data_IF_455781512751
#
_entry.id   IF_455781512751
#
_cell.length_a   1.000
_cell.length_b   1.000
_cell.length_c   1.000
_cell.angle_alpha   90.00
_cell.angle_beta   90.00
_cell.angle_gamma   90.00
#
_symmetry.space_group_name_H-M   'P 1'
#
loop_
_entity.id
_entity.type
_entity.pdbx_description
1 polymer ?
#
# COMPACT_ATOMS: atom_id res chain seq x y z
N UNK A 1 15.13 19.47 7.02
CA UNK A 1 14.03 18.19 6.91
C UNK A 1 12.79 18.71 6.73
N UNK A 2 12.24 18.90 5.70
CA UNK A 2 11.07 18.96 5.00
C UNK A 2 10.30 18.55 6.16
N UNK A 3 8.86 19.11 6.33
CA UNK A 3 8.24 18.89 6.96
C UNK A 3 6.64 17.81 5.64
N UNK A 4 6.90 16.99 5.87
CA UNK A 4 5.77 16.03 5.22
C UNK A 4 4.56 16.60 5.44
N UNK A 5 4.02 16.92 4.41
CA UNK A 5 2.32 17.57 5.15
C UNK A 5 1.69 16.76 4.38
N UNK A 6 0.31 16.49 5.55
CA UNK A 6 -0.60 15.87 4.42
C UNK A 6 -1.71 16.43 3.96
N UNK A 7 -1.93 16.05 2.39
CA UNK A 7 -1.76 14.86 2.24
C UNK A 7 -0.36 14.91 1.38
N UNK A 8 -0.39 13.50 1.16
CA UNK A 8 1.59 13.15 0.44
C UNK A 8 0.88 12.91 -1.18
N UNK A 9 1.34 13.58 -1.87
CA UNK A 9 1.56 13.68 -3.15
C UNK A 9 2.43 12.48 -3.51
N UNK A 10 2.64 12.02 -4.81
CA UNK A 10 3.27 11.22 -5.66
C UNK A 10 4.31 11.30 -5.17
N UNK A 11 5.20 12.81 -5.56
CA UNK A 11 6.67 12.80 -5.23
C UNK A 11 7.13 12.84 -4.05
N UNK A 12 6.44 12.97 -2.80
CA UNK A 12 6.35 12.58 -1.26
C UNK A 12 6.52 11.19 -1.14
N UNK A 13 5.54 10.10 -1.56
CA UNK A 13 5.56 8.98 -1.65
C UNK A 13 6.93 8.81 -2.50
N UNK A 14 7.50 8.85 -3.22
CA UNK A 14 8.50 8.36 -3.92
C UNK A 14 9.97 8.88 -3.02
N UNK A 15 9.87 9.62 -2.09
CA UNK A 15 10.49 9.81 -0.99
C UNK A 15 11.06 9.15 -0.06
N UNK A 16 9.53 8.18 0.13
CA UNK A 16 9.43 7.23 1.19
C UNK A 16 9.69 5.94 0.46
N UNK A 17 9.20 5.53 -0.04
CA UNK A 17 8.92 3.66 -1.02
C UNK A 17 9.83 3.73 -1.99
N UNK A 18 10.83 2.68 -2.41
CA UNK A 18 11.53 2.53 -3.24
C UNK A 18 11.02 2.08 -4.61
N UNK A 19 9.51 1.74 -4.45
CA UNK A 19 8.64 1.64 -5.42
C UNK A 19 8.98 2.93 -6.53
N UNK A 20 9.34 2.49 -8.20
CA UNK A 20 9.05 3.35 -8.85
C UNK A 20 7.98 2.74 -9.90
N UNK A 21 7.45 3.89 -10.95
CA UNK A 21 6.86 3.49 -11.85
C UNK A 21 7.41 1.80 -12.89
N UNK A 22 6.57 1.41 -12.79
CA UNK A 22 5.71 1.18 -13.59
C UNK A 22 4.72 0.34 -12.23
N UNK A 23 5.26 -0.13 -10.95
CA UNK A 23 5.00 -0.61 -9.97
C UNK A 23 4.97 0.25 -8.60
N UNK A 24 4.83 1.57 -8.55
CA UNK A 24 4.15 2.65 -7.63
C UNK A 24 2.71 2.65 -8.13
N UNK A 25 1.97 1.83 -7.01
CA UNK A 25 0.40 1.73 -7.36
C UNK A 25 -0.25 3.00 -6.62
N UNK A 26 0.42 3.43 -5.57
CA UNK A 26 -0.60 4.59 -4.65
C UNK A 26 -0.56 6.38 -5.21
N UNK A 27 -1.92 6.63 -5.66
CA UNK A 27 -1.42 8.05 -6.26
C UNK A 27 -1.41 8.68 -4.78
N UNK A 28 -2.04 8.62 -3.64
CA UNK A 28 -1.99 9.62 -2.74
C UNK A 28 -2.07 9.49 -1.02
N UNK A 29 -1.61 9.85 -0.52
CA UNK A 29 -1.82 9.64 1.16
C UNK A 29 -2.49 10.61 1.76
N UNK A 30 -3.99 10.34 2.69
CA UNK A 30 -4.98 11.17 2.84
C UNK A 30 -4.65 11.26 4.45
N UNK A 31 -4.50 10.19 5.15
CA UNK A 31 -3.99 10.04 6.82
C UNK A 31 -2.89 9.53 6.61
N UNK A 32 -2.31 9.61 8.56
CA UNK A 32 -1.39 9.28 8.58
C UNK A 32 -1.61 9.42 9.69
N UNK A 33 -1.69 8.40 10.92
CA UNK A 33 -1.55 8.16 12.36
C UNK A 33 0.12 7.38 12.86
N UNK A 34 0.78 7.65 13.11
CA UNK A 34 1.91 7.31 13.35
C UNK A 34 2.23 5.47 14.55
N UNK A 35 2.13 4.88 14.22
CA UNK A 35 2.66 3.62 14.68
C UNK A 35 0.94 2.74 14.61
N UNK A 36 0.04 3.67 14.57
CA UNK A 36 -1.05 2.96 14.31
C UNK A 36 -1.86 2.66 13.04
N UNK A 37 -2.38 3.58 12.30
CA UNK A 37 -3.14 3.95 10.97
C UNK A 37 -2.33 4.96 10.17
N UNK A 38 -2.88 4.16 8.58
CA UNK A 38 -2.39 5.29 7.42
C UNK A 38 -4.15 4.88 6.28
N UNK A 39 -4.06 5.97 5.42
CA UNK A 39 -5.01 5.84 4.38
C UNK A 39 -4.23 6.30 3.05
N UNK A 40 -4.56 6.04 2.12
CA UNK A 40 -3.95 5.85 1.21
C UNK A 40 -5.26 5.77 0.02
N UNK A 41 -5.02 6.52 -1.54
CA UNK A 41 -5.76 6.32 -2.18
C UNK A 41 -5.15 5.90 -3.76
N UNK A 42 -5.64 4.56 -4.17
CA UNK A 42 -5.28 4.70 -5.77
C UNK A 42 -6.74 5.03 -6.70
N UNK A 43 -6.84 5.31 -7.67
CA UNK A 43 -7.28 5.59 -8.55
C UNK A 43 -7.16 4.69 -9.75
N UNK A 44 -8.45 4.00 -9.92
CA UNK A 44 -7.83 3.11 -11.12
C UNK A 44 -8.75 3.69 -12.14
N UNK A 45 -7.69 4.03 -12.87
CA UNK A 45 -7.94 4.63 -14.59
C UNK A 45 -8.15 3.40 -15.89
N UNK A 46 -8.51 3.69 -16.90
CA UNK A 46 -8.99 3.00 -17.88
C UNK A 46 -7.61 2.46 -18.90
N UNK A 47 -6.49 2.99 -18.58
CA UNK A 47 -5.13 3.63 -18.98
C UNK A 47 -4.06 2.38 -17.88
N UNK A 48 -4.95 1.78 -16.58
CA UNK A 48 -4.45 1.46 -15.42
C UNK A 48 -3.41 -0.50 -16.62
N UNK A 49 -2.41 -0.08 -16.36
CA UNK A 49 -1.41 -1.30 -17.09
C UNK A 49 -1.64 -2.86 -16.81
N UNK A 50 -2.09 -3.46 -15.30
CA UNK A 50 -2.39 -4.20 -15.15
C UNK A 50 -4.16 -4.62 -15.10
N UNK A 51 -4.91 -3.87 -15.64
CA UNK A 51 -6.30 -4.39 -16.37
C UNK A 51 -6.38 -5.66 -16.63
N UNK A 52 -7.06 -6.32 -15.80
CA UNK A 52 -7.72 -7.58 -16.71
C UNK A 52 -8.85 -7.24 -17.90
N UNK A 53 -8.97 -8.06 -18.60
CA UNK A 53 -9.77 -8.14 -19.62
C UNK A 53 -10.20 -9.36 -19.76
N UNK A 54 -11.64 -9.55 -19.12
CA UNK A 54 -12.58 -10.84 -19.08
C UNK A 54 -13.35 -10.72 -20.49
N UNK A 55 -13.49 -11.90 -21.15
CA UNK A 55 -14.52 -11.68 -22.41
C UNK A 55 -15.38 -11.81 -21.47
N UNK A 56 -16.63 -10.62 -22.26
CA UNK A 56 -17.97 -9.96 -22.26
C UNK A 56 -17.73 -9.14 -20.88
N UNK A 57 -16.84 -9.15 -20.44
CA UNK A 57 -17.04 -8.41 -19.21
C UNK A 57 -16.15 -7.15 -18.78
N UNK A 58 -16.38 -6.25 -18.16
CA UNK A 58 -16.12 -5.28 -17.96
C UNK A 58 -14.82 -4.84 -17.18
N UNK A 59 -13.91 -4.37 -18.00
CA UNK A 59 -11.99 -4.55 -17.48
C UNK A 59 -12.55 -4.64 -15.77
N UNK A 60 -11.24 -5.39 -14.88
CA UNK A 60 -11.45 -5.58 -14.06
C UNK A 60 -9.65 -5.50 -13.31
N UNK A 61 -9.57 -4.47 -12.05
CA UNK A 61 -7.72 -4.57 -11.53
C UNK A 61 -8.06 -5.94 -10.72
N UNK A 62 -6.62 -6.74 -11.15
CA UNK A 62 -6.84 -7.80 -10.65
C UNK A 62 -6.40 -7.67 -8.84
N UNK A 63 -7.29 -8.66 -7.77
CA UNK A 63 -7.16 -8.31 -6.43
C UNK A 63 -5.55 -8.47 -5.79
N UNK A 64 -4.94 -9.36 -6.65
CA UNK A 64 -3.48 -9.29 -6.70
C UNK A 64 -2.81 -8.08 -6.37
N UNK A 65 -2.80 -7.31 -7.27
CA UNK A 65 -2.79 -5.98 -7.21
C UNK A 65 -3.39 -4.98 -6.32
N UNK A 66 -4.68 -5.13 -5.91
CA UNK A 66 -5.15 -4.39 -4.30
C UNK A 66 -4.12 -5.08 -3.15
N UNK A 67 -4.50 -6.25 -3.22
CA UNK A 67 -3.04 -6.67 -2.20
C UNK A 67 -1.64 -5.73 -2.15
N UNK A 68 -1.21 -5.44 -3.29
CA UNK A 68 0.01 -4.79 -3.25
C UNK A 68 0.20 -3.70 -3.04
N UNK A 69 -1.34 -3.07 -3.66
CA UNK A 69 -1.83 -1.41 -2.85
C UNK A 69 -1.88 -1.18 -1.47
N UNK A 70 -2.23 -2.40 -1.00
CA UNK A 70 -2.25 -2.50 0.21
C UNK A 70 -0.70 -1.94 1.30
N UNK A 71 -0.02 -3.35 0.87
CA UNK A 71 1.63 -3.09 1.30
C UNK A 71 2.69 -2.58 0.97
N UNK A 72 1.67 -1.74 0.06
CA UNK A 72 2.57 -0.21 -0.64
C UNK A 72 1.88 0.65 0.77
N UNK A 73 1.14 0.79 0.62
CA UNK A 73 0.33 1.96 1.68
C UNK A 73 0.91 1.38 3.28
N UNK A 74 0.66 0.26 3.68
CA UNK A 74 1.40 -0.07 4.93
C UNK A 74 2.82 -0.14 5.39
N UNK A 75 3.53 0.09 4.24
CA UNK A 75 5.18 0.41 3.97
C UNK A 75 5.63 1.72 4.50
N UNK A 76 4.94 2.73 3.73
CA UNK A 76 5.06 3.99 3.99
C UNK A 76 4.69 4.33 5.80
N UNK A 77 3.44 3.61 5.80
CA UNK A 77 3.11 4.00 7.16
C UNK A 77 4.97 3.63 7.96
N UNK A 78 5.17 2.53 8.02
CA UNK A 78 6.46 2.15 8.68
C UNK A 78 8.15 3.14 8.47
N UNK A 79 8.04 2.90 6.97
CA UNK A 79 8.90 4.11 6.41
C UNK A 79 8.75 5.57 6.98
N UNK A 80 7.34 5.71 7.30
CA UNK A 80 7.69 7.05 7.51
C UNK A 80 8.25 7.65 8.54
N UNK A 81 8.92 6.94 9.49
CA UNK A 81 9.84 7.25 10.73
C UNK A 81 11.25 7.71 9.85
N UNK A 82 12.29 8.75 9.91
CA UNK A 82 13.50 8.98 9.71
C UNK A 82 14.33 7.99 9.80
N UNK A 83 14.43 7.15 11.28
CA UNK A 83 14.73 5.80 10.88
C UNK A 83 15.23 4.23 10.34
N UNK A 84 13.51 4.87 9.63
CA UNK A 84 13.13 3.67 8.94
C UNK A 84 13.82 4.03 7.66
N UNK A 85 13.83 4.96 6.56
CA UNK A 85 13.64 5.45 5.72
C UNK A 85 14.49 5.01 4.29
N UNK A 86 15.75 4.34 5.26
CA UNK A 86 16.93 3.50 4.17
C UNK A 86 17.11 2.19 4.37
N UNK A 87 16.09 1.65 5.45
CA UNK A 87 15.46 0.22 5.39
C UNK A 87 14.33 0.15 3.93
N UNK A 88 14.69 -1.42 3.76
CA UNK A 88 13.73 -2.13 3.30
C UNK A 88 12.48 -2.73 3.58
N UNK A 89 11.34 -2.72 3.19
CA UNK A 89 10.45 -3.54 4.24
C UNK A 89 10.06 -4.97 3.21
N UNK A 90 10.62 -5.97 3.87
CA UNK A 90 9.89 -7.11 3.23
C UNK A 90 8.81 -7.79 3.48
N UNK A 91 8.20 -8.19 3.04
CA UNK A 91 6.87 -9.16 2.79
C UNK A 91 7.50 -10.23 2.77
N UNK A 92 7.19 -10.75 4.30
CA UNK A 92 7.06 -12.33 5.04
C UNK A 92 6.21 -13.35 4.36
N UNK A 93 4.82 -12.35 4.64
CA UNK A 93 3.70 -14.04 4.18
C UNK A 93 2.37 -12.70 4.48
N UNK A 94 1.79 -13.49 3.77
CA UNK A 94 -0.02 -13.32 3.63
C UNK A 94 -0.72 -14.08 4.76
N UNK A 95 -1.01 -13.74 6.27
CA UNK A 95 -1.52 -15.05 6.98
C UNK A 95 -2.59 -15.05 6.12
N UNK A 96 -3.69 -14.32 6.14
CA UNK A 96 -5.13 -14.44 5.23
C UNK A 96 -5.48 -13.11 4.32
N UNK A 97 -6.43 -13.41 2.99
CA UNK A 97 -6.69 -11.99 2.18
C UNK A 97 -7.87 -12.94 1.98
N UNK A 98 -8.70 -11.89 1.84
CA UNK A 98 -10.15 -12.04 1.45
C UNK A 98 -10.50 -10.82 0.31
N UNK A 99 -11.22 -11.92 -1.23
CA UNK A 99 -11.59 -10.98 -2.25
C UNK A 99 -12.77 -10.62 -2.40
N UNK A 100 -13.51 -9.28 -1.81
CA UNK A 100 -14.70 -9.66 -2.05
C UNK A 100 -15.79 -9.43 -3.16
N UNK A 101 -15.58 -8.20 -4.27
CA UNK A 101 -15.95 -7.59 -4.89
C UNK A 101 -14.86 -7.08 -5.83
N UNK A 102 -15.13 -7.29 -7.32
CA UNK A 102 -14.40 -6.67 -8.27
C UNK A 102 -14.02 -5.29 -8.23
N UNK A 103 -13.17 -4.59 -8.68
CA UNK A 103 -12.85 -3.37 -8.68
C UNK A 103 -12.28 -2.92 -10.50
N UNK A 104 -13.03 -2.10 -10.94
CA UNK A 104 -13.08 -1.56 -12.45
C UNK A 104 -12.35 -0.51 -12.69
N UNK A 105 -11.75 -0.17 -13.97
CA UNK A 105 -11.74 0.99 -14.21
C UNK A 105 -13.05 1.98 -13.76
N UNK A 106 -12.46 3.62 -13.74
CA UNK A 106 -13.09 4.63 -13.14
C UNK A 106 -13.27 4.62 -11.24
N UNK A 107 -13.20 3.27 -10.87
CA UNK A 107 -13.24 3.37 -9.49
C UNK A 107 -12.25 4.12 -8.30
N UNK A 108 -12.17 4.39 -7.39
CA UNK A 108 -11.54 5.50 -6.58
C UNK A 108 -11.43 4.29 -5.24
N UNK A 109 -10.19 4.00 -5.38
CA UNK A 109 -10.07 2.59 -3.79
C UNK A 109 -9.73 3.63 -2.99
N UNK A 110 -9.50 3.35 -1.46
CA UNK A 110 -9.37 3.71 -0.73
C UNK A 110 -9.31 2.46 0.28
N UNK A 111 -8.00 3.06 0.77
CA UNK A 111 -6.83 1.85 0.81
C UNK A 111 -6.34 2.08 2.91
N UNK A 112 -6.40 1.56 3.76
CA UNK A 112 -6.44 1.42 4.80
C UNK A 112 -5.79 0.08 5.38
N UNK A 113 -4.22 0.76 6.01
CA UNK A 113 -3.78 -0.16 6.38
C UNK A 113 -3.39 0.02 8.17
N UNK A 114 -3.46 -0.76 8.81
CA UNK A 114 -3.31 -0.77 11.12
C UNK A 114 -2.40 -1.62 11.29
N UNK A 115 -1.49 -1.27 12.03
CA UNK A 115 -0.98 -1.99 13.02
C UNK A 115 -1.21 -2.83 13.99
N UNK A 116 -1.17 -3.84 13.43
CA UNK A 116 -1.70 -5.06 14.54
C UNK A 116 -0.92 -5.32 15.86
N UNK A 117 0.40 -5.44 15.49
CA UNK A 117 1.57 -5.82 15.99
C UNK A 117 2.40 -5.30 15.46
N UNK A 118 3.93 -4.84 16.07
CA UNK A 118 5.29 -4.35 15.73
C UNK A 118 6.01 -4.68 17.01
N UNK A 119 7.34 -5.75 16.85
CA UNK A 119 8.16 -5.72 17.44
C UNK A 119 9.65 -5.78 16.78
N UNK A 120 9.78 -4.58 17.14
CA UNK A 120 11.54 -4.18 16.79
C UNK A 120 11.50 -4.31 15.14
N UNK A 121 12.01 -5.33 14.77
CA UNK A 121 11.87 -5.20 13.02
C UNK A 121 11.52 -5.88 12.20
N UNK A 122 10.05 -6.75 13.16
CA UNK A 122 8.91 -7.26 12.21
C UNK A 122 8.00 -6.76 12.63
N UNK A 123 6.80 -6.75 11.91
CA UNK A 123 5.31 -6.79 12.21
C UNK A 123 3.94 -7.49 11.49
N UNK A 124 2.86 -6.95 12.27
CA UNK A 124 2.02 -7.29 11.08
C UNK A 124 1.18 -6.48 11.11
N UNK A 125 0.55 -6.10 10.05
CA UNK A 125 -0.51 -5.14 9.22
C UNK A 125 -1.85 -6.05 8.67
N UNK A 126 -3.07 -5.11 9.65
CA UNK A 126 -4.20 -5.43 8.68
C UNK A 126 -4.56 -4.38 7.45
N UNK A 127 -5.23 -5.04 6.98
CA UNK A 127 -5.42 -3.92 5.67
C UNK A 127 -6.72 -3.93 4.86
N UNK A 128 -6.98 -2.97 4.55
CA UNK A 128 -8.39 -2.67 3.57
C UNK A 128 -8.58 -2.17 2.81
N UNK A 129 -9.54 -2.60 1.61
CA UNK A 129 -9.44 -1.66 0.63
C UNK A 129 -10.86 -1.60 0.40
N UNK A 130 -11.20 -0.47 -0.13
CA UNK A 130 -12.90 -0.14 -0.16
C UNK A 130 -13.27 0.87 -1.92
N UNK A 131 -14.17 0.64 -2.23
CA UNK A 131 -14.90 1.56 -2.85
C UNK A 131 -16.08 1.97 -2.66
N UNK A 132 -16.55 3.07 -2.60
CA UNK A 132 -17.54 3.44 -2.10
C UNK A 132 -18.00 3.28 -0.77
N UNK A 133 -17.30 2.99 -0.17
CA UNK A 133 -17.39 2.61 1.59
C UNK A 133 -17.19 1.13 1.68
N UNK A 134 -17.87 0.28 0.54
CA UNK A 134 -17.52 -1.27 0.67
C UNK A 134 -16.42 -1.74 0.33
N UNK A 135 -16.36 -2.27 1.55
CA UNK A 135 -14.71 -3.83 1.52
C UNK A 135 -14.73 -4.40 0.46
N UNK A 136 -14.12 -4.14 -0.40
CA UNK A 136 -13.30 -5.10 -1.64
C UNK A 136 -12.38 -6.01 -1.27
N UNK A 137 -11.60 -5.33 -0.84
CA UNK A 137 -10.28 -6.60 -0.16
C UNK A 137 -10.20 -6.12 1.43
N UNK A 138 -9.90 -7.30 2.32
CA UNK A 138 -9.55 -7.25 3.56
C UNK A 138 -8.02 -8.60 3.71
N UNK A 139 -7.32 -7.90 4.59
CA UNK A 139 -6.68 -8.99 4.97
C UNK A 139 -5.17 -8.96 5.75
N UNK A 140 -4.87 -9.73 6.35
CA UNK A 140 -3.29 -9.32 7.46
C UNK A 140 -2.14 -9.94 7.00
N UNK A 141 -1.09 -9.23 6.55
CA UNK A 141 0.28 -9.23 5.97
C UNK A 141 1.17 -9.44 7.68
N UNK A 142 2.15 -10.01 6.94
CA UNK A 142 3.39 -9.63 8.06
C UNK A 142 4.68 -9.15 7.32
N UNK A 143 5.43 -8.43 7.90
CA UNK A 143 6.52 -7.64 7.32
C UNK A 143 7.81 -7.70 7.99
N UNK A 144 8.85 -7.66 7.69
CA UNK A 144 10.49 -7.25 8.39
C UNK A 144 11.11 -6.13 7.33
N UNK A 145 11.94 -5.72 8.45
CA UNK A 145 12.81 -4.08 7.74
C UNK A 145 13.76 -4.98 7.56
N UNK A 146 14.18 -4.90 6.61
CA UNK A 146 16.04 -5.15 6.22
C UNK A 146 16.56 -3.92 7.30
N UNK A 147 18.29 -4.34 6.70
CA UNK A 147 19.44 -3.68 6.91
C UNK A 147 19.31 -2.33 6.02
N UNK A 148 19.79 -1.23 6.42
CA UNK A 148 19.85 0.36 5.54
C UNK A 148 20.89 -0.49 4.23
N UNK A 149 20.19 0.23 3.13
CA UNK A 149 20.79 0.04 1.56
C UNK A 149 21.94 0.51 1.60
N UNK A 150 22.79 1.42 3.06
CA UNK A 150 23.95 1.64 2.76
C UNK A 150 24.84 0.33 3.47
N UNK A 151 25.09 -0.55 4.16
CA UNK A 151 25.30 -1.17 4.38
C UNK A 151 25.81 -2.60 3.91
N UNK A 152 26.26 -2.66 2.59
CA UNK A 152 26.87 -3.40 1.83
C UNK A 152 28.52 -3.38 1.37
N UNK A 153 28.93 -3.20 2.11
CA UNK A 153 30.30 -3.63 1.93
C UNK A 153 30.36 -5.05 1.53
#
# INVERSE_FOLDING_TARGET
>A
MESLTLPLDNSAIERILPHRFPFLLVDRIIELEPDKRIVGIKNVSRNERYLSYPPGEAPVLPPTILTECVAQVGAILILWKPENRDKLPFFMGIKRVRYRYPVHAGDVVEIEARVKRLRSRMGELEGFARVNGRIVVDGTMTFALGPSQGARE
#
